data_IF_979274768592
#
_entry.id   IF_979274768592
#
_cell.length_a   1.000
_cell.length_b   1.000
_cell.length_c   1.000
_cell.angle_alpha   90.00
_cell.angle_beta   90.00
_cell.angle_gamma   90.00
#
_symmetry.space_group_name_H-M   'P 1'
#
loop_
_entity.id
_entity.type
_entity.pdbx_description
1 polymer ?
#
# COMPACT_ATOMS: atom_id res chain seq x y z
N UNK A 1 41.84 -0.31 -3.63
CA UNK A 1 41.22 -1.39 -2.58
C UNK A 1 40.25 -0.49 -1.21
N UNK A 2 39.29 -0.58 -1.67
CA UNK A 2 37.56 -1.16 -1.86
C UNK A 2 36.66 -0.08 -1.69
N UNK A 3 35.84 0.14 -2.25
CA UNK A 3 34.96 0.97 -1.98
C UNK A 3 33.62 0.23 -1.23
N UNK A 4 33.16 0.58 -0.15
CA UNK A 4 32.15 0.01 0.45
C UNK A 4 31.39 0.74 0.74
N UNK A 5 30.35 1.15 -0.71
CA UNK A 5 29.07 1.39 -0.40
C UNK A 5 28.06 0.36 -0.13
N UNK A 6 27.14 1.00 0.95
CA UNK A 6 26.37 0.01 1.83
C UNK A 6 24.98 0.32 0.92
N UNK A 7 25.29 -1.00 0.14
CA UNK A 7 24.24 -1.25 -0.74
C UNK A 7 22.84 -2.09 0.52
N UNK A 8 22.06 -0.54 0.01
CA UNK A 8 20.99 -0.06 0.69
C UNK A 8 19.91 -1.05 0.33
N UNK A 9 19.98 -2.23 1.90
CA UNK A 9 18.94 -3.51 1.23
C UNK A 9 17.62 -3.12 0.99
N UNK A 10 17.99 -4.05 -0.11
CA UNK A 10 16.67 -4.47 -1.42
C UNK A 10 15.58 -4.35 -0.13
N UNK A 11 14.63 -3.97 -0.33
CA UNK A 11 13.27 -4.13 0.51
C UNK A 11 12.95 -5.69 0.20
N UNK A 12 12.79 -6.72 1.19
CA UNK A 12 12.62 -8.03 1.33
C UNK A 12 11.44 -8.09 0.07
N UNK A 13 11.22 -8.58 -1.25
CA UNK A 13 10.54 -9.01 -1.95
C UNK A 13 9.46 -9.76 -1.46
N UNK A 14 8.26 -8.79 -1.20
CA UNK A 14 7.16 -9.76 -0.52
C UNK A 14 6.71 -10.34 -1.69
N UNK A 15 6.87 -11.66 -1.32
CA UNK A 15 6.59 -12.97 -2.31
C UNK A 15 4.63 -12.77 -2.35
N UNK A 16 3.86 -11.78 -2.44
CA UNK A 16 2.64 -11.58 -2.55
C UNK A 16 2.50 -11.36 -3.75
N UNK A 17 3.20 -12.77 -4.50
CA UNK A 17 2.52 -12.26 -6.27
C UNK A 17 0.68 -12.64 -6.19
N UNK A 18 0.31 -11.77 -5.09
CA UNK A 18 -1.30 -11.73 -5.32
C UNK A 18 -1.61 -10.56 -5.99
N UNK A 19 -1.98 -10.48 -7.31
CA UNK A 19 -2.89 -9.37 -7.67
C UNK A 19 -4.16 -9.91 -7.31
N UNK A 20 -4.31 -7.71 -7.25
CA UNK A 20 -6.11 -7.35 -7.00
C UNK A 20 -6.59 -7.25 -8.66
N UNK A 21 -7.38 -7.55 -9.05
CA UNK A 21 -7.58 -7.45 -10.53
C UNK A 21 -8.11 -5.67 -10.32
N UNK A 22 -7.90 -4.61 -11.34
CA UNK A 22 -8.34 -3.43 -11.23
C UNK A 22 -9.54 -3.17 -11.76
N UNK A 23 -10.66 -2.57 -10.86
CA UNK A 23 -12.11 -2.85 -11.33
C UNK A 23 -12.24 -1.38 -11.88
N UNK A 24 -11.26 -0.66 -11.67
CA UNK A 24 -11.20 0.83 -12.48
C UNK A 24 -11.06 0.97 -13.68
N UNK A 25 -9.99 -0.22 -14.06
CA UNK A 25 -9.74 -0.33 -15.76
C UNK A 25 -10.53 -1.27 -16.60
N UNK A 26 -11.14 -0.66 -17.62
CA UNK A 26 -11.68 -1.94 -18.63
C UNK A 26 -10.78 -3.01 -18.64
N UNK A 27 -9.47 -2.95 -19.33
CA UNK A 27 -8.74 -3.76 -18.92
C UNK A 27 -8.59 -5.12 -18.25
N UNK A 28 -8.71 -6.01 -18.87
CA UNK A 28 -8.56 -7.35 -18.34
C UNK A 28 -7.36 -7.74 -17.81
N UNK A 29 -6.30 -7.10 -17.98
CA UNK A 29 -4.71 -7.72 -17.56
C UNK A 29 -4.03 -6.43 -17.21
N UNK A 30 -5.11 -5.43 -16.17
CA UNK A 30 -4.12 -4.94 -15.27
C UNK A 30 -5.07 -5.64 -14.03
N UNK A 31 -3.43 -5.22 -12.89
CA UNK A 31 -3.99 -5.58 -11.30
C UNK A 31 -3.39 -4.70 -10.51
N UNK A 32 -3.48 -4.77 -9.52
CA UNK A 32 -3.07 -3.83 -8.26
C UNK A 32 -1.86 -5.00 -7.53
N UNK A 33 -0.65 -4.68 -7.23
CA UNK A 33 -0.45 -5.12 -5.74
C UNK A 33 -0.68 -4.57 -4.35
N UNK A 34 -0.56 -5.10 -3.48
CA UNK A 34 -1.05 -4.78 -2.29
C UNK A 34 0.28 -3.37 -1.63
N UNK A 35 1.53 -3.40 -2.39
CA UNK A 35 2.21 -2.25 -2.28
C UNK A 35 1.98 -1.37 -3.21
N UNK A 36 1.35 -1.31 -4.41
CA UNK A 36 0.55 0.31 -4.93
C UNK A 36 -0.21 0.67 -4.76
N UNK A 37 -1.27 -0.64 -3.87
CA UNK A 37 -2.75 -0.13 -3.31
C UNK A 37 -2.93 0.64 -1.97
N UNK A 38 -1.03 0.37 -1.13
CA UNK A 38 -0.62 1.22 0.17
C UNK A 38 0.07 2.60 -0.39
N UNK A 39 0.32 2.63 -1.52
CA UNK A 39 1.16 3.95 -1.93
C UNK A 39 -0.19 4.72 -2.47
N UNK A 40 -1.18 4.48 -2.87
CA UNK A 40 -2.17 5.00 -3.93
C UNK A 40 -2.93 5.48 -2.41
N UNK A 41 -3.62 5.01 -1.66
CA UNK A 41 -4.22 5.21 -0.06
C UNK A 41 -3.49 6.05 0.48
N UNK A 42 -2.01 6.07 1.08
CA UNK A 42 -0.95 6.75 1.31
C UNK A 42 -1.34 8.11 0.76
N UNK A 43 -1.40 8.34 -0.10
CA UNK A 43 -1.28 9.49 -1.22
C UNK A 43 -2.52 9.99 -1.69
N UNK A 44 -3.74 9.68 -1.16
CA UNK A 44 -5.19 10.00 -1.22
C UNK A 44 -5.97 9.08 -2.12
N UNK A 45 -5.74 8.49 -2.66
CA UNK A 45 -6.94 7.34 -3.02
C UNK A 45 -7.79 6.80 -1.81
N UNK A 46 -9.13 7.04 -2.34
CA UNK A 46 -10.21 6.80 -0.83
C UNK A 46 -10.22 5.53 -0.61
N UNK A 47 -9.64 4.58 0.50
CA UNK A 47 -10.15 3.39 0.91
C UNK A 47 -11.29 2.50 1.01
N UNK A 48 -12.00 3.20 1.10
CA UNK A 48 -13.83 2.95 0.77
C UNK A 48 -14.47 2.73 -0.01
N UNK A 49 -13.28 3.36 -1.55
CA UNK A 49 -14.08 2.86 -3.19
C UNK A 49 -13.31 1.69 -3.47
N UNK A 50 -12.10 1.50 -2.97
CA UNK A 50 -11.36 -0.20 -2.96
C UNK A 50 -12.61 -1.25 -2.92
N UNK A 51 -12.36 -2.12 -4.03
CA UNK A 51 -12.95 -3.47 -3.55
C UNK A 51 -12.72 -4.05 -1.87
N UNK A 52 -13.82 -4.79 -1.48
CA UNK A 52 -13.68 -5.63 -0.33
C UNK A 52 -12.41 -6.34 -0.25
N UNK A 53 -12.03 -7.55 -1.19
CA UNK A 53 -10.62 -8.47 -1.28
C UNK A 53 -9.17 -7.26 -1.37
N UNK A 54 -9.10 -6.25 -1.88
CA UNK A 54 -8.08 -5.46 -1.91
C UNK A 54 -8.13 -4.88 -0.88
N UNK A 55 -8.98 -4.68 0.21
CA UNK A 55 -9.50 -4.05 1.54
C UNK A 55 -8.57 -4.81 2.63
N UNK A 56 -8.97 -5.62 2.34
CA UNK A 56 -8.59 -7.01 3.42
C UNK A 56 -6.95 -7.08 3.03
N UNK A 57 -6.73 -7.12 1.68
CA UNK A 57 -5.12 -7.07 1.45
C UNK A 57 -4.22 -6.11 1.58
N UNK A 58 -4.56 -4.93 1.65
CA UNK A 58 -4.28 -3.20 2.14
C UNK A 58 -4.02 -3.75 3.52
N UNK A 59 -5.09 -4.10 4.34
CA UNK A 59 -4.69 -4.16 6.21
C UNK A 59 -3.85 -4.82 6.48
N UNK A 60 -3.80 -6.00 5.86
CA UNK A 60 -2.72 -7.03 5.74
C UNK A 60 -1.39 -6.46 5.49
N UNK A 61 -0.99 -6.05 4.75
CA UNK A 61 0.19 -5.15 4.02
C UNK A 61 1.05 -4.34 5.19
N UNK A 62 -0.32 -3.20 5.36
CA UNK A 62 -0.05 -2.08 6.67
C UNK A 62 0.70 -3.02 7.90
N UNK A 63 0.01 -4.38 8.45
CA UNK A 63 0.19 -5.02 9.41
C UNK A 63 1.89 -5.49 9.40
N UNK A 64 1.57 -6.02 7.99
CA UNK A 64 3.46 -6.32 7.74
C UNK A 64 4.19 -5.43 7.41
N UNK A 65 3.78 -4.41 7.10
CA UNK A 65 4.71 -3.12 6.85
C UNK A 65 4.82 -2.96 8.08
N UNK A 66 4.33 -2.46 9.24
CA UNK A 66 4.43 -2.01 10.18
C UNK A 66 5.14 -2.62 11.46
N UNK A 67 4.76 -3.72 11.18
CA UNK A 67 6.15 -5.14 11.78
C UNK A 67 7.61 -4.97 11.18
N UNK A 68 8.14 -4.43 9.63
CA UNK A 68 8.97 -3.99 9.64
C UNK A 68 9.64 -2.82 9.68
N UNK A 69 9.02 -1.76 9.88
CA UNK A 69 9.28 -0.60 10.11
C UNK A 69 10.05 -0.17 11.20
N UNK A 70 11.49 0.19 11.39
CA UNK A 70 12.19 0.19 12.15
C UNK A 70 12.03 1.54 12.99
N UNK A 71 11.32 2.38 12.22
CA UNK A 71 11.30 3.82 12.60
C UNK A 71 9.77 3.85 13.21
N UNK A 72 10.19 4.58 14.40
CA UNK A 72 8.91 4.93 15.44
C UNK A 72 8.60 6.10 15.17
N UNK A 73 8.40 6.73 14.22
CA UNK A 73 8.47 8.58 14.19
C UNK A 73 6.46 8.78 13.40
N UNK A 74 5.67 7.58 13.46
CA UNK A 74 4.15 7.53 12.79
C UNK A 74 4.11 6.40 12.55
N UNK A 75 2.80 6.13 13.69
CA UNK A 75 1.86 5.76 13.08
C UNK A 75 1.33 5.23 11.51
N UNK A 76 1.12 4.72 10.91
CA UNK A 76 1.05 4.97 9.33
C UNK A 76 -0.82 5.55 9.23
N UNK A 77 -0.69 6.15 9.26
CA UNK A 77 -1.81 7.09 8.69
C UNK A 77 -1.88 6.95 7.27
N UNK A 78 -3.16 6.29 6.68
CA UNK A 78 -3.68 6.11 5.77
C UNK A 78 -4.60 7.39 5.70
N UNK A 79 -4.29 8.53 4.74
CA UNK A 79 -5.08 9.67 4.58
C UNK A 79 -6.41 9.57 4.59
N UNK A 80 -7.05 8.69 4.04
CA UNK A 80 -8.39 8.50 3.80
C UNK A 80 -9.12 8.11 5.22
N UNK A 81 -8.49 7.50 6.03
CA UNK A 81 -9.61 6.88 7.06
C UNK A 81 -9.45 8.14 8.28
N UNK A 82 -8.15 9.33 7.68
CA UNK A 82 -8.29 10.52 9.06
C UNK A 82 -9.39 11.54 8.42
N UNK A 83 -9.71 11.27 7.28
CA UNK A 83 -10.75 12.37 6.72
C UNK A 83 -12.56 12.14 7.48
N UNK A 84 -12.99 12.81 8.03
CA UNK A 84 -14.36 12.65 8.30
C UNK A 84 -15.72 12.33 6.74
N UNK A 85 -16.34 11.71 6.85
CA UNK A 85 -17.28 11.37 5.59
C UNK A 85 -17.45 12.37 4.90
N UNK A 86 -17.63 13.59 5.46
CA UNK A 86 -18.15 14.80 4.89
C UNK A 86 -17.24 15.42 3.92
N UNK A 87 -16.06 15.68 3.70
CA UNK A 87 -14.89 16.05 2.67
C UNK A 87 -14.47 14.99 1.94
N UNK A 88 -14.99 14.00 1.95
CA UNK A 88 -14.74 13.25 0.67
C UNK A 88 -15.23 13.27 -0.52
N UNK A 89 -13.78 13.51 -1.71
CA UNK A 89 -14.47 14.45 -2.85
C UNK A 89 -15.59 13.47 -3.34
N UNK A 90 -16.34 13.51 -3.88
CA UNK A 90 -17.76 12.70 -4.35
C UNK A 90 -16.62 12.22 -6.05
#
# INVERSE_FOLDING_TARGET
MDDATPEHGRPPVARSSWRIKNTFSSADNEYFTPATLFALCKYGFPFEKLPEDAKEKLIEYCREYDKRCTHSDGEIKIASLDVPPGDRLI
#
